data_IF_933626716038
#
_entry.id   IF_933626716038
#
_cell.length_a   1.000
_cell.length_b   1.000
_cell.length_c   1.000
_cell.angle_alpha   90.00
_cell.angle_beta   90.00
_cell.angle_gamma   90.00
#
_symmetry.space_group_name_H-M   'P 1'
#
loop_
_entity.id
_entity.type
_entity.pdbx_description
1 polymer ?
#
# COMPACT_ATOMS: atom_id res chain seq x y z
N UNK A 1 -30.55 -9.65 -11.97
CA UNK A 1 -30.20 -9.41 -10.84
C UNK A 1 -29.59 -7.89 -10.96
N UNK A 2 -29.90 -6.92 -10.42
CA UNK A 2 -29.28 -5.32 -9.87
C UNK A 2 -27.97 -5.29 -9.06
N UNK A 3 -26.62 -5.02 -9.88
CA UNK A 3 -25.53 -4.39 -8.85
C UNK A 3 -25.72 -3.75 -7.36
N UNK A 4 -25.47 -4.17 -6.65
CA UNK A 4 -25.99 -3.09 -5.35
C UNK A 4 -24.89 -1.82 -5.33
N UNK A 5 -23.81 -1.54 -6.19
CA UNK A 5 -23.29 -0.11 -6.09
C UNK A 5 -23.39 0.44 -7.71
N UNK A 6 -23.55 1.81 -7.45
CA UNK A 6 -23.30 2.64 -8.32
C UNK A 6 -21.96 2.58 -8.66
N UNK A 7 -21.26 2.24 -9.92
CA UNK A 7 -19.49 2.74 -10.33
C UNK A 7 -19.79 4.19 -10.20
N UNK A 8 -18.56 4.87 -9.35
CA UNK A 8 -18.23 6.48 -9.14
C UNK A 8 -17.89 6.77 -10.99
N UNK A 9 -18.57 7.11 -11.60
CA UNK A 9 -18.39 7.83 -13.17
C UNK A 9 -16.88 8.77 -12.40
N UNK A 10 -15.22 7.74 -13.23
CA UNK A 10 -14.33 8.60 -13.28
C UNK A 10 -14.40 10.05 -13.77
N UNK A 11 -14.61 10.89 -13.62
CA UNK A 11 -14.01 12.41 -14.40
C UNK A 11 -12.30 11.85 -15.06
N UNK A 12 -12.52 12.39 -16.61
CA UNK A 12 -10.80 12.06 -16.89
C UNK A 12 -9.69 13.04 -15.56
N UNK A 13 -8.93 12.25 -15.99
CA UNK A 13 -7.60 12.24 -14.94
C UNK A 13 -6.90 13.47 -15.56
N UNK A 14 -6.74 14.07 -14.44
CA UNK A 14 -5.83 15.58 -14.54
C UNK A 14 -4.57 14.69 -13.89
N UNK A 15 -3.38 14.92 -14.82
CA UNK A 15 -2.21 14.61 -14.21
C UNK A 15 -1.59 15.14 -12.96
N UNK A 16 -1.76 15.06 -12.09
CA UNK A 16 -1.57 15.46 -10.98
C UNK A 16 -0.27 15.59 -10.49
N UNK A 17 1.27 16.41 -10.81
CA UNK A 17 1.99 16.34 -10.56
C UNK A 17 2.18 16.05 -8.83
N UNK A 18 1.57 16.06 -7.78
CA UNK A 18 1.61 15.79 -6.14
C UNK A 18 2.40 14.42 -6.59
N UNK A 19 0.62 14.12 -7.04
CA UNK A 19 0.73 12.46 -7.07
C UNK A 19 1.70 11.64 -7.59
N UNK A 20 2.24 12.21 -8.85
CA UNK A 20 3.22 11.70 -9.59
C UNK A 20 4.79 11.54 -8.52
N UNK A 21 4.91 12.46 -7.98
CA UNK A 21 6.03 12.44 -7.00
C UNK A 21 6.46 11.71 -5.81
N UNK A 22 4.91 11.71 -5.10
CA UNK A 22 4.55 10.57 -3.94
C UNK A 22 4.87 9.05 -4.92
N UNK A 23 4.13 8.94 -5.74
CA UNK A 23 4.52 7.66 -6.84
C UNK A 23 6.47 7.38 -6.61
N UNK A 24 6.50 8.19 -7.40
CA UNK A 24 8.35 7.81 -7.21
C UNK A 24 9.10 8.14 -5.98
N UNK A 25 8.62 8.42 -5.06
CA UNK A 25 8.94 8.59 -3.33
C UNK A 25 8.56 7.41 -2.69
N UNK A 26 7.32 6.71 -3.70
CA UNK A 26 7.29 5.53 -2.60
C UNK A 26 7.87 4.36 -3.51
N UNK A 27 8.17 4.35 -4.79
CA UNK A 27 9.16 3.53 -5.53
C UNK A 27 10.68 3.50 -4.80
N UNK A 28 10.83 5.08 -4.72
CA UNK A 28 12.51 4.60 -3.95
C UNK A 28 12.27 3.96 -2.50
N UNK A 29 11.11 4.21 -1.50
CA UNK A 29 11.25 3.83 -0.40
C UNK A 29 11.09 2.08 -0.71
N UNK A 30 10.23 1.56 -1.28
CA UNK A 30 10.26 0.50 -1.76
C UNK A 30 11.38 -0.61 -2.51
N UNK A 31 12.20 0.21 -3.64
CA UNK A 31 13.83 -0.16 -3.79
C UNK A 31 14.69 0.06 -2.68
N UNK A 32 15.01 0.72 -1.83
CA UNK A 32 15.86 0.86 -0.25
C UNK A 32 15.55 0.17 0.18
N UNK A 33 14.05 -0.31 0.81
CA UNK A 33 13.88 -1.86 1.67
C UNK A 33 14.57 -2.89 0.87
N UNK A 34 13.85 -3.35 -0.65
CA UNK A 34 14.25 -4.77 -1.31
C UNK A 34 15.88 -4.72 -1.34
N UNK A 35 16.85 -3.53 -1.17
CA UNK A 35 17.78 -3.37 -1.29
C UNK A 35 18.67 -3.72 -0.09
N UNK A 36 18.13 -3.78 1.57
CA UNK A 36 18.49 -3.67 2.50
C UNK A 36 18.01 -5.48 3.22
N UNK A 37 16.92 -6.18 2.39
CA UNK A 37 16.27 -7.25 2.62
C UNK A 37 17.03 -8.20 2.08
N UNK A 38 17.87 -9.48 2.61
CA UNK A 38 19.01 -10.01 2.17
C UNK A 38 18.46 -11.71 1.26
N UNK A 39 17.05 -11.99 1.92
CA UNK A 39 16.20 -12.75 1.73
C UNK A 39 16.13 -12.53 0.51
N UNK A 40 15.95 -13.37 -0.73
CA UNK A 40 15.40 -13.33 -2.43
C UNK A 40 13.92 -13.62 -2.12
N UNK A 41 13.40 -14.62 -1.33
CA UNK A 41 12.11 -14.98 -1.14
C UNK A 41 10.95 -14.09 -0.60
N UNK A 42 10.50 -13.97 -1.53
CA UNK A 42 8.84 -12.63 -0.51
C UNK A 42 9.31 -11.04 -0.84
N UNK A 43 10.84 -10.62 -0.52
CA UNK A 43 11.48 -9.56 -0.66
C UNK A 43 10.85 -8.12 -1.48
N UNK A 44 10.29 -8.14 -3.18
CA UNK A 44 9.17 -7.00 -2.79
C UNK A 44 8.05 -7.07 -2.00
N UNK A 45 7.58 -8.12 -2.01
CA UNK A 45 6.32 -8.05 -1.01
C UNK A 45 6.57 -7.74 0.14
N UNK A 46 7.44 -8.04 0.69
CA UNK A 46 7.85 -7.64 2.32
C UNK A 46 8.42 -6.23 2.37
N UNK A 47 9.09 -5.85 0.92
CA UNK A 47 9.13 -4.51 0.85
C UNK A 47 7.74 -3.51 0.64
N UNK A 48 7.08 -3.95 0.09
CA UNK A 48 5.93 -3.09 -0.57
C UNK A 48 5.09 -3.19 0.62
N UNK A 49 4.95 -4.25 1.44
CA UNK A 49 4.29 -4.28 3.15
C UNK A 49 4.80 -2.93 3.83
N UNK A 50 5.95 -3.08 3.83
CA UNK A 50 6.85 -2.28 5.10
C UNK A 50 6.94 -1.06 4.57
N UNK A 51 6.48 -0.73 3.45
CA UNK A 51 6.01 0.51 2.81
C UNK A 51 5.35 1.39 2.73
N UNK A 52 3.89 0.20 2.91
CA UNK A 52 2.80 1.17 2.80
C UNK A 52 2.60 1.35 4.91
N UNK A 53 2.97 0.68 5.32
CA UNK A 53 2.85 1.00 7.10
C UNK A 53 3.26 1.78 7.29
N UNK A 54 4.70 1.92 6.88
CA UNK A 54 5.64 3.11 7.17
C UNK A 54 4.92 4.48 7.04
N UNK A 55 4.42 4.40 5.66
CA UNK A 55 3.79 5.47 4.93
C UNK A 55 2.46 6.26 6.05
N UNK A 56 1.45 5.06 6.19
CA UNK A 56 0.59 5.15 7.07
C UNK A 56 0.84 5.53 8.66
N UNK A 57 1.79 5.33 9.30
CA UNK A 57 2.38 5.81 10.41
C UNK A 57 3.12 6.64 10.63
N UNK A 58 3.30 7.52 9.33
CA UNK A 58 4.68 8.36 9.56
C UNK A 58 3.51 9.90 10.47
N UNK A 59 4.26 10.17 11.76
CA UNK A 59 3.75 11.65 11.49
C UNK A 59 3.35 12.27 10.91
N UNK A 60 1.54 12.69 10.55
CA UNK A 60 1.23 13.87 9.77
C UNK A 60 1.84 14.65 10.38
N UNK A 61 2.48 15.83 9.45
CA UNK A 61 2.61 17.55 9.91
C UNK A 61 1.41 18.11 9.67
N UNK A 62 0.95 18.54 10.65
CA UNK A 62 -0.48 19.30 11.16
C UNK A 62 -0.33 20.39 10.08
N UNK A 63 -1.39 20.54 9.23
CA UNK A 63 -1.63 21.95 8.82
C UNK A 63 -3.06 21.68 7.41
N UNK A 64 -3.58 22.85 7.29
CA UNK A 64 -4.55 22.40 6.28
C UNK A 64 -4.06 22.15 4.90
N UNK A 65 -4.93 20.33 5.10
CA UNK A 65 -4.35 19.59 3.86
C UNK A 65 -4.16 18.05 4.62
N UNK A 66 -3.95 18.13 5.35
CA UNK A 66 -3.41 16.80 5.94
C UNK A 66 -4.53 15.86 5.66
N UNK A 67 -4.09 14.91 5.37
CA UNK A 67 -4.84 13.81 4.78
C UNK A 67 -6.01 12.85 5.52
N UNK A 68 -6.49 13.78 5.76
CA UNK A 68 -8.22 13.11 6.21
C UNK A 68 -8.90 13.20 5.60
N UNK A 69 -10.03 12.49 4.78
CA UNK A 69 -10.74 12.35 3.44
C UNK A 69 -10.64 11.45 2.78
N UNK A 70 -11.56 10.91 2.44
CA UNK A 70 -12.43 9.86 1.56
C UNK A 70 -11.11 9.16 0.71
N UNK A 71 -10.69 8.08 0.70
CA UNK A 71 -10.12 7.62 -0.66
C UNK A 71 -10.04 8.55 -1.80
N UNK A 72 -9.22 8.55 -2.56
CA UNK A 72 -9.02 9.19 -3.68
C UNK A 72 -8.93 8.03 -4.45
N UNK A 73 -9.78 7.88 -5.56
CA UNK A 73 -9.40 6.63 -6.20
C UNK A 73 -8.88 7.32 -7.47
N UNK A 74 -8.36 8.15 -7.72
CA UNK A 74 -7.24 8.06 -9.09
C UNK A 74 -6.10 7.79 -7.97
N UNK A 75 -5.66 8.31 -6.71
CA UNK A 75 -4.42 7.60 -5.97
C UNK A 75 -4.15 5.40 -6.14
N UNK A 76 -5.54 5.53 -5.56
CA UNK A 76 -5.82 4.17 -5.85
C UNK A 76 -5.15 3.36 -6.79
N UNK A 77 -5.97 3.98 -7.82
CA UNK A 77 -5.66 3.41 -9.40
C UNK A 77 -4.28 3.36 -9.61
N UNK A 78 -3.88 4.36 -9.68
CA UNK A 78 -1.97 4.95 -9.81
C UNK A 78 -1.36 4.13 -8.85
N UNK A 79 -1.70 3.71 -7.67
CA UNK A 79 -0.81 2.67 -7.37
C UNK A 79 -1.42 0.97 -7.55
N UNK A 80 -2.18 0.76 -7.73
CA UNK A 80 -2.75 -0.30 -8.27
C UNK A 80 -1.83 -0.67 -9.88
N UNK A 81 -1.92 0.80 -10.88
CA UNK A 81 -1.12 0.17 -12.33
C UNK A 81 0.10 -0.10 -11.59
N UNK A 82 1.06 1.28 -10.61
CA UNK A 82 2.44 0.48 -10.50
C UNK A 82 2.38 -0.58 -9.84
N UNK A 83 1.90 -1.27 -9.28
CA UNK A 83 2.16 -2.60 -8.08
C UNK A 83 2.27 -3.83 -9.01
N UNK A 84 0.94 -3.83 -10.69
CA UNK A 84 0.91 -4.66 -11.35
C UNK A 84 2.03 -4.88 -12.33
N UNK A 85 2.72 -3.37 -12.68
CA UNK A 85 3.75 -3.43 -13.30
C UNK A 85 5.21 -4.24 -12.81
N UNK A 86 4.93 -3.90 -11.46
CA UNK A 86 6.04 -4.15 -10.60
C UNK A 86 6.27 -5.68 -10.45
N UNK A 87 4.99 -6.16 -10.06
CA UNK A 87 4.80 -7.47 -10.15
C UNK A 87 4.89 -8.96 -11.64
N UNK A 88 5.36 -8.03 -12.42
CA UNK A 88 5.71 -8.67 -13.57
C UNK A 88 6.76 -9.24 -13.64
N UNK A 89 8.02 -8.41 -12.98
CA UNK A 89 9.86 -8.55 -12.72
C UNK A 89 9.48 -9.86 -11.12
N UNK A 90 8.46 -9.94 -11.10
CA UNK A 90 8.39 -11.24 -9.49
C UNK A 90 7.70 -12.04 -9.48
N UNK A 91 7.59 -12.99 -10.66
CA UNK A 91 6.61 -13.73 -11.42
C UNK A 91 5.85 -15.08 -10.21
N UNK A 92 7.12 -15.37 -9.40
CA UNK A 92 6.57 -16.15 -8.54
C UNK A 92 6.14 -15.85 -7.26
N UNK A 93 6.25 -14.32 -6.54
CA UNK A 93 5.72 -13.38 -5.35
C UNK A 93 4.34 -13.35 -6.18
N UNK A 94 4.07 -13.11 -7.43
CA UNK A 94 2.45 -12.71 -8.28
C UNK A 94 1.72 -14.06 -7.78
N UNK A 95 2.20 -14.54 -8.33
CA UNK A 95 1.61 -16.38 -8.16
C UNK A 95 1.36 -16.82 -6.86
N UNK A 96 2.22 -16.62 -5.83
CA UNK A 96 2.24 -17.13 -4.34
C UNK A 96 0.90 -16.26 -3.73
N UNK A 97 0.01 -17.42 -3.17
CA UNK A 97 -1.00 -16.57 -2.31
C UNK A 97 -1.39 -15.78 -1.33
N UNK A 98 -0.16 -16.54 -0.62
CA UNK A 98 0.48 -15.86 0.65
C UNK A 98 0.61 -14.83 0.82
N UNK A 99 1.45 -14.09 -0.45
CA UNK A 99 1.98 -12.81 -0.49
C UNK A 99 1.25 -12.02 -1.18
N UNK A 100 0.00 -12.72 -1.94
CA UNK A 100 -1.18 -11.81 -2.51
C UNK A 100 -2.05 -11.29 -1.31
N UNK A 101 -2.04 -12.29 -0.16
CA UNK A 101 -3.00 -11.27 0.95
C UNK A 101 -2.33 -10.34 1.42
N UNK A 102 -1.17 -10.73 1.75
CA UNK A 102 0.14 -9.93 2.50
C UNK A 102 -0.14 -8.41 2.17
N UNK A 103 -0.24 -8.19 0.50
CA UNK A 103 -0.03 -7.17 -0.33
C UNK A 103 -1.46 -6.57 0.00
N UNK A 104 -2.38 -6.94 -0.40
CA UNK A 104 -4.10 -6.75 -0.16
C UNK A 104 -4.08 -6.36 1.07
N UNK A 105 -4.34 -6.88 1.99
CA UNK A 105 -4.41 -6.73 3.36
C UNK A 105 -3.54 -5.06 4.00
N UNK A 106 -2.07 -4.84 3.43
CA UNK A 106 -1.68 -3.43 3.40
C UNK A 106 -2.09 -2.79 2.84
N UNK A 107 -3.03 -2.86 1.72
CA UNK A 107 -3.48 -2.05 0.59
C UNK A 107 -4.76 -1.69 1.88
N UNK A 108 -5.69 -2.51 2.24
CA UNK A 108 -6.63 -2.46 3.24
C UNK A 108 -6.42 -1.85 4.28
N UNK A 109 -5.56 -1.85 4.77
CA UNK A 109 -5.25 -0.86 5.84
C UNK A 109 -4.82 0.79 5.41
N UNK A 110 -4.21 0.68 4.28
CA UNK A 110 -3.90 1.93 3.49
C UNK A 110 -5.02 2.85 3.42
N UNK A 111 -6.39 1.90 2.82
CA UNK A 111 -7.61 2.82 2.19
C UNK A 111 -8.15 2.87 3.93
N UNK A 112 -7.84 2.25 5.05
CA UNK A 112 -8.70 2.87 6.28
C UNK A 112 -7.74 3.63 6.39
N UNK A 113 -6.51 3.50 6.87
CA UNK A 113 -5.82 4.77 7.64
C UNK A 113 -6.00 6.56 7.02
N UNK A 114 -6.62 5.80 5.61
CA UNK A 114 -6.94 7.58 5.34
C UNK A 114 -8.64 7.79 5.54
N UNK A 115 -9.44 7.16 5.68
CA UNK A 115 -10.64 7.39 6.65
C UNK A 115 -10.94 7.48 8.06
N UNK A 116 -10.05 6.69 9.11
CA UNK A 116 -9.80 6.64 10.13
C UNK A 116 -8.68 6.91 10.72
N UNK A 117 -8.66 8.15 11.59
CA UNK A 117 -7.74 8.54 12.32
C UNK A 117 -7.10 7.22 13.24
N UNK A 118 -5.94 6.64 13.69
CA UNK A 118 -5.73 5.88 14.42
C UNK A 118 -6.22 5.53 16.23
N UNK A 119 -6.74 4.98 16.37
CA UNK A 119 -7.30 4.72 18.05
C UNK A 119 -5.44 4.92 19.27
N UNK A 120 -5.93 5.16 20.11
CA UNK A 120 -4.92 4.69 21.21
C UNK A 120 -3.77 3.19 20.85
N UNK A 121 -4.78 3.00 20.51
CA UNK A 121 -4.19 0.94 20.40
C UNK A 121 -4.13 0.82 18.87
N UNK A 122 -4.18 1.84 18.08
CA UNK A 122 -3.96 1.86 16.65
C UNK A 122 -2.17 1.45 16.06
N UNK A 123 -1.69 1.99 17.28
CA UNK A 123 -0.15 1.71 16.96
C UNK A 123 -0.01 0.65 16.64
N UNK A 124 0.00 -0.21 17.92
CA UNK A 124 0.64 -1.68 18.79
C UNK A 124 -0.31 -2.57 17.88
N UNK A 125 -1.69 -2.24 17.56
CA UNK A 125 -2.23 -3.03 16.54
C UNK A 125 -1.66 -2.98 15.57
N UNK A 126 -1.48 -1.70 14.64
CA UNK A 126 -0.91 -1.52 12.96
C UNK A 126 0.62 -2.85 12.97
N UNK A 127 1.34 -2.83 14.20
CA UNK A 127 2.80 -3.37 14.09
C UNK A 127 2.42 -4.71 14.24
N UNK A 128 1.60 -5.40 15.29
CA UNK A 128 1.02 -6.62 15.28
C UNK A 128 0.36 -7.49 13.80
N UNK A 129 -0.29 -6.64 13.12
CA UNK A 129 -0.76 -6.73 11.83
C UNK A 129 0.45 -6.82 10.73
N UNK A 130 1.30 -5.90 10.98
CA UNK A 130 1.98 -5.78 10.09
C UNK A 130 3.23 -6.98 10.60
N UNK A 131 3.67 -8.08 11.13
CA UNK A 131 4.34 -8.68 11.41
C UNK A 131 4.02 -10.23 11.21
N UNK A 132 2.62 -9.85 11.11
CA UNK A 132 1.64 -11.13 10.57
C UNK A 132 2.11 -10.97 8.97
N UNK A 133 1.59 -10.28 8.67
CA UNK A 133 1.86 -9.79 6.76
C UNK A 133 3.03 -9.84 6.57
N UNK A 134 4.14 -9.82 7.26
CA UNK A 134 5.57 -9.98 6.90
C UNK A 134 5.93 -11.66 7.07
N UNK A 135 5.55 -12.12 7.95
CA UNK A 135 5.41 -13.64 8.14
C UNK A 135 4.97 -14.18 6.76
N UNK A 136 3.56 -13.94 6.23
CA UNK A 136 3.24 -14.41 4.85
C UNK A 136 4.08 -14.30 3.81
N UNK A 137 5.19 -13.43 3.58
CA UNK A 137 5.93 -13.18 2.77
C UNK A 137 7.68 -14.14 2.90
N UNK A 138 7.59 -14.86 4.02
CA UNK A 138 8.82 -15.24 4.12
C UNK A 138 8.49 -17.28 3.69
N UNK A 139 9.37 -17.95 3.57
CA UNK A 139 9.05 -19.32 3.40
C UNK A 139 8.21 -19.85 4.54
N UNK A 140 7.30 -21.38 4.28
CA UNK A 140 6.73 -21.70 4.66
C UNK A 140 7.77 -22.56 5.75
#
# INVERSE_FOLDING_TARGET
>A
MPRPFPLLRTAEAANDPALDTALVDFDRAVQALMAQDPDAHGRFSRAYVTAIFRACLAPRLPGPGAPGGRPDPQIAQALKVWILEKLQRFPEERRDHRMTAARRAAHGFWLQSLAYPLDDDGGPRAERLLDGLLALTRPA
#
